data_IF_048765884631
#
_entry.id   IF_048765884631
#
_cell.length_a   1.000
_cell.length_b   1.000
_cell.length_c   1.000
_cell.angle_alpha   90.00
_cell.angle_beta   90.00
_cell.angle_gamma   90.00
#
_symmetry.space_group_name_H-M   'P 1'
#
loop_
_entity.id
_entity.type
_entity.pdbx_description
1 polymer ?
#
# COMPACT_ATOMS: atom_id res chain seq x y z
N UNK A 1 -3.06 14.12 -0.60
CA UNK A 1 -3.28 12.99 -1.74
C UNK A 1 -3.84 12.25 -2.30
N UNK A 2 -3.80 11.28 -2.86
CA UNK A 2 -4.17 9.54 -2.44
C UNK A 2 -3.60 9.30 -4.17
N UNK A 3 -2.85 8.22 -3.69
CA UNK A 3 -2.69 6.72 -4.81
C UNK A 3 -3.55 5.79 -4.38
N UNK A 4 -3.71 5.14 -5.19
CA UNK A 4 -4.58 3.83 -5.50
C UNK A 4 -3.65 2.34 -6.38
N UNK A 5 -3.02 1.73 -5.43
CA UNK A 5 -2.58 0.32 -5.68
C UNK A 5 -3.21 -0.71 -6.35
N UNK A 6 -3.17 -1.59 -6.67
CA UNK A 6 -3.85 -3.22 -6.83
C UNK A 6 -3.16 -4.14 -7.96
N UNK A 7 -3.17 -5.12 -6.90
CA UNK A 7 -2.87 -6.57 -8.39
C UNK A 7 -3.38 -6.67 -9.55
N UNK A 8 -2.98 -7.13 -10.79
CA UNK A 8 -3.51 -6.74 -11.79
C UNK A 8 -4.35 -7.80 -12.08
N UNK A 9 -5.16 -8.22 -12.67
CA UNK A 9 -6.93 -8.74 -12.60
C UNK A 9 -5.92 -10.52 -13.07
N UNK A 10 -6.65 -10.88 -12.15
CA UNK A 10 -6.17 -12.86 -12.16
C UNK A 10 -4.89 -13.11 -11.54
N UNK A 11 -4.40 -11.93 -10.95
CA UNK A 11 -3.12 -12.25 -9.89
C UNK A 11 -3.75 -12.66 -8.56
N UNK A 12 -2.91 -13.88 -8.43
CA UNK A 12 -3.42 -14.24 -6.68
C UNK A 12 -3.39 -13.08 -5.56
N UNK A 13 -4.82 -12.76 -5.49
CA UNK A 13 -4.46 -11.97 -3.68
C UNK A 13 -3.60 -12.19 -2.80
N UNK A 14 -2.77 -11.18 -2.26
CA UNK A 14 -1.60 -11.75 -0.97
C UNK A 14 -1.98 -11.44 0.20
N UNK A 15 -1.37 -11.64 1.27
CA UNK A 15 -2.06 -11.23 2.61
C UNK A 15 -1.57 -9.57 2.89
N UNK A 16 -2.31 -9.27 3.98
CA UNK A 16 -1.66 -7.94 4.58
C UNK A 16 -0.36 -8.52 5.44
N UNK A 17 -0.39 -9.34 5.91
CA UNK A 17 1.00 -9.83 6.22
C UNK A 17 2.12 -9.55 5.11
N UNK A 18 1.98 -9.68 4.00
CA UNK A 18 3.12 -9.65 2.95
C UNK A 18 3.43 -8.33 2.59
N UNK A 19 1.82 -7.64 2.61
CA UNK A 19 1.81 -5.78 2.40
C UNK A 19 2.84 -5.26 3.43
N UNK A 20 2.87 -5.70 4.30
CA UNK A 20 3.59 -5.19 5.90
C UNK A 20 4.89 -5.55 6.14
N UNK A 21 4.96 -6.62 5.18
CA UNK A 21 6.87 -7.08 5.08
C UNK A 21 7.72 -6.36 4.28
N UNK A 22 6.54 -6.11 2.79
CA UNK A 22 7.04 -5.78 2.02
C UNK A 22 7.57 -4.00 2.30
N UNK A 23 6.27 -3.72 2.95
CA UNK A 23 6.90 -1.82 3.43
C UNK A 23 7.89 -1.64 4.41
N UNK A 24 8.07 -2.65 5.34
CA UNK A 24 9.18 -2.77 6.31
C UNK A 24 10.38 -2.77 5.51
N UNK A 25 10.29 -3.56 4.61
CA UNK A 25 11.55 -3.78 3.48
C UNK A 25 12.12 -2.52 2.99
N UNK A 26 11.59 -2.02 2.74
CA UNK A 26 11.66 -0.63 2.63
C UNK A 26 11.56 0.66 3.65
N UNK A 27 11.99 -0.17 4.71
CA UNK A 27 12.85 1.21 6.24
C UNK A 27 11.22 1.71 6.31
N UNK A 28 10.05 1.62 5.98
CA UNK A 28 9.01 2.04 6.29
C UNK A 28 7.96 1.66 7.63
N UNK A 29 8.24 2.02 8.62
CA UNK A 29 8.15 1.41 9.90
C UNK A 29 6.60 1.06 9.94
N UNK A 30 6.11 -0.05 9.00
CA UNK A 30 4.66 -0.26 8.93
C UNK A 30 3.99 -1.22 10.12
N UNK A 31 3.00 -0.65 10.11
CA UNK A 31 2.08 -1.57 11.34
C UNK A 31 0.57 -1.95 10.93
N UNK A 32 0.11 -3.09 11.01
CA UNK A 32 -1.24 -3.74 10.52
C UNK A 32 -2.35 -2.73 11.62
N UNK A 33 -3.19 -2.52 11.36
CA UNK A 33 -4.42 -1.86 12.50
C UNK A 33 -5.84 -2.52 12.43
N UNK A 34 -5.89 -2.85 12.64
CA UNK A 34 -7.31 -3.39 12.52
C UNK A 34 -8.64 -2.97 13.27
N UNK A 35 -9.46 -1.83 12.65
CA UNK A 35 -11.02 -0.99 12.86
C UNK A 35 -11.93 -1.95 12.39
N UNK A 36 -12.93 -1.58 13.29
CA UNK A 36 -14.60 -1.87 13.38
C UNK A 36 -14.64 -1.93 11.80
N UNK A 37 -14.43 -0.55 10.88
CA UNK A 37 -14.87 -0.31 9.83
C UNK A 37 -13.57 -0.84 8.29
N UNK A 38 -12.60 -1.18 8.97
CA UNK A 38 -11.39 -1.63 7.67
C UNK A 38 -9.79 -2.12 8.16
N UNK A 39 -9.21 -2.89 7.64
CA UNK A 39 -7.97 -2.59 7.99
C UNK A 39 -6.79 -1.51 7.24
N UNK A 40 -6.18 -1.07 8.16
CA UNK A 40 -5.55 -0.14 7.90
C UNK A 40 -3.89 -0.03 8.14
N UNK A 41 -2.83 0.14 7.45
CA UNK A 41 -1.81 0.32 7.99
C UNK A 41 -1.09 1.39 7.83
N UNK A 42 -0.69 1.89 9.47
CA UNK A 42 -0.22 3.17 9.48
C UNK A 42 1.76 2.94 8.96
N UNK A 43 2.29 4.44 9.12
CA UNK A 43 3.39 4.34 9.16
C UNK A 43 4.91 4.88 9.92
N UNK A 44 5.61 4.56 10.81
CA UNK A 44 6.17 5.77 11.58
C UNK A 44 6.87 6.77 11.13
N UNK A 45 6.72 8.10 11.92
CA UNK A 45 7.12 9.09 11.22
C UNK A 45 6.35 10.00 10.09
N UNK A 46 5.14 9.78 9.88
CA UNK A 46 4.45 10.23 8.72
C UNK A 46 2.90 10.10 9.49
N UNK A 47 2.05 11.34 8.31
CA UNK A 47 0.91 11.20 8.26
C UNK A 47 0.16 10.16 7.51
N UNK A 48 0.87 9.59 6.59
CA UNK A 48 0.39 8.64 5.28
C UNK A 48 0.05 7.38 6.05
N UNK A 49 -1.03 7.36 5.15
CA UNK A 49 -2.30 5.77 5.80
C UNK A 49 -2.43 5.71 4.69
N UNK A 50 -2.41 3.75 4.92
CA UNK A 50 -2.56 2.72 3.93
C UNK A 50 -4.36 1.96 3.51
N UNK A 51 -5.21 2.37 3.77
CA UNK A 51 -6.28 1.55 3.72
C UNK A 51 -6.38 0.64 2.53
N UNK A 52 -6.98 -1.21 3.55
CA UNK A 52 -6.48 -2.28 2.77
C UNK A 52 -7.94 -2.77 2.42
N UNK A 53 -8.00 -3.26 1.96
CA UNK A 53 -9.91 -4.01 1.13
C UNK A 53 -9.18 -5.08 1.37
N UNK A 54 -9.72 -5.56 2.18
CA UNK A 54 -9.55 -7.38 2.68
C UNK A 54 -10.38 -8.20 3.06
N UNK A 55 -10.34 -9.17 2.00
CA UNK A 55 -11.39 -10.04 2.19
C UNK A 55 -10.88 -10.96 3.15
N UNK A 56 -11.30 -11.98 4.10
CA UNK A 56 -10.37 -12.82 4.90
C UNK A 56 -9.16 -13.07 5.33
N UNK A 57 -8.48 -11.31 5.28
CA UNK A 57 -7.22 -11.31 5.62
C UNK A 57 -6.35 -11.67 4.27
N UNK A 58 -6.57 -11.64 2.96
CA UNK A 58 -6.65 -11.32 1.73
C UNK A 58 -6.71 -10.31 1.44
N UNK A 59 -5.99 -9.30 0.58
CA UNK A 59 -6.20 -8.01 -0.23
C UNK A 59 -5.46 -8.26 -1.68
N UNK A 60 -6.17 -7.44 -2.52
CA UNK A 60 -5.65 -6.89 -3.74
C UNK A 60 -6.06 -6.12 -4.34
N UNK A 61 -6.25 -4.84 -3.21
CA UNK A 61 -5.72 -3.52 -3.70
C UNK A 61 -6.26 -2.22 -2.36
N UNK A 62 -5.33 -1.40 -2.26
CA UNK A 62 -4.99 -0.66 -1.00
C UNK A 62 -5.12 0.79 -2.40
N UNK A 63 -5.74 1.78 -0.73
CA UNK A 63 -5.56 3.34 -1.20
C UNK A 63 -4.41 4.02 -0.27
N UNK A 64 -3.73 5.04 -0.52
CA UNK A 64 -2.58 5.28 -0.01
C UNK A 64 -2.96 6.62 0.40
N UNK A 65 -3.21 6.99 1.40
CA UNK A 65 -3.46 8.45 2.05
C UNK A 65 -2.34 9.09 2.27
N UNK A 66 -1.96 10.14 1.16
CA UNK A 66 -0.17 11.07 1.69
C UNK A 66 -1.15 11.75 2.31
N UNK A 67 0.18 12.14 3.49
CA UNK A 67 -0.43 13.57 4.60
C UNK A 67 0.36 14.53 3.53
N UNK A 68 0.05 15.67 4.20
CA UNK A 68 0.71 17.18 3.71
C UNK A 68 2.06 17.41 3.50
N UNK A 69 2.83 16.99 4.71
CA UNK A 69 4.38 16.99 4.76
C UNK A 69 5.18 15.40 4.75
N UNK A 70 5.60 14.77 3.34
CA UNK A 70 6.14 13.63 3.18
C UNK A 70 7.37 13.74 3.67
N UNK A 71 8.08 13.01 4.29
CA UNK A 71 9.31 12.25 4.41
C UNK A 71 9.74 12.42 2.82
N UNK A 72 11.38 13.06 2.82
CA UNK A 72 12.35 12.79 1.77
C UNK A 72 12.42 11.46 1.16
N UNK A 73 11.68 10.78 -0.26
CA UNK A 73 12.21 9.71 0.01
C UNK A 73 10.78 8.31 -0.35
N UNK A 74 9.79 8.95 0.93
CA UNK A 74 8.61 8.33 0.97
C UNK A 74 7.92 7.47 -0.22
N UNK A 75 7.75 8.09 -0.96
CA UNK A 75 6.50 7.84 -1.91
C UNK A 75 7.67 7.28 -2.84
N UNK A 76 8.67 7.36 -3.45
CA UNK A 76 9.80 6.01 -4.37
C UNK A 76 9.80 4.55 -3.36
N UNK A 77 9.87 4.89 -1.95
CA UNK A 77 10.13 3.66 -1.28
C UNK A 77 8.47 2.67 -1.33
N UNK A 78 7.41 3.33 -1.12
CA UNK A 78 5.91 2.86 -0.84
C UNK A 78 5.55 2.39 -2.49
N UNK A 79 6.17 2.99 -3.60
CA UNK A 79 5.75 2.41 -5.03
C UNK A 79 6.84 1.41 -5.29
N UNK A 80 8.41 0.95 -4.70
CA UNK A 80 8.86 0.05 -4.60
C UNK A 80 8.37 -1.18 -4.16
N UNK A 81 7.33 -0.88 -2.66
CA UNK A 81 7.16 -2.02 -1.62
C UNK A 81 6.02 -2.63 -2.56
N UNK A 82 5.15 -1.99 -2.94
CA UNK A 82 4.51 -2.16 -3.94
C UNK A 82 4.04 -2.96 -4.82
N UNK A 83 5.61 -2.16 -5.95
CA UNK A 83 6.15 -3.18 -7.25
C UNK A 83 6.58 -4.70 -6.64
N UNK A 84 7.29 -4.09 -5.53
CA UNK A 84 8.34 -5.94 -5.28
C UNK A 84 7.41 -7.28 -4.91
N UNK A 85 5.55 -7.17 -4.58
CA UNK A 85 5.01 -7.67 -4.36
C UNK A 85 3.69 -7.85 -5.71
N UNK A 86 4.31 -7.35 -7.08
CA UNK A 86 3.80 -7.50 -8.00
C UNK A 86 2.30 -6.67 -8.65
N UNK A 87 2.20 -5.55 -7.39
CA UNK A 87 1.21 -4.30 -7.76
C UNK A 87 1.59 -3.54 -8.77
N UNK A 88 0.30 -2.53 -9.16
CA UNK A 88 0.67 -1.94 -10.08
C UNK A 88 -0.34 -0.45 -9.35
N UNK A 89 -0.29 0.56 -10.20
CA UNK A 89 -0.61 1.74 -9.75
C UNK A 89 -2.07 1.67 -10.69
N UNK A 90 -2.91 2.95 -10.63
CA UNK A 90 -4.20 3.38 -11.21
C UNK A 90 -4.82 4.72 -11.29
N UNK A 91 -4.88 5.15 -12.34
CA UNK A 91 -5.05 6.52 -12.39
C UNK A 91 -6.02 6.96 -13.43
N UNK A 92 -6.63 7.72 -13.97
CA UNK A 92 -7.30 8.16 -14.67
C UNK A 92 -7.41 7.53 -16.18
N UNK A 93 -6.61 7.35 -16.81
CA UNK A 93 -5.55 6.67 -17.35
C UNK A 93 -5.37 5.26 -17.76
N UNK A 94 -5.49 4.40 -16.93
CA UNK A 94 -5.72 2.68 -16.25
C UNK A 94 -4.49 2.89 -15.40
N UNK A 95 -4.10 1.57 -15.61
CA UNK A 95 -2.87 1.09 -15.26
C UNK A 95 -1.61 1.27 -15.59
N UNK A 96 -0.48 1.76 -14.29
CA UNK A 96 1.05 2.25 -14.51
C UNK A 96 1.48 1.38 -14.00
N UNK A 97 3.13 1.10 -14.33
CA UNK A 97 3.52 0.57 -13.78
C UNK A 97 4.55 1.28 -12.48
N UNK A 98 4.70 0.52 -11.30
CA UNK A 98 5.44 1.25 -10.08
C UNK A 98 6.99 1.24 -10.17
N UNK A 99 7.35 1.76 -9.66
CA UNK A 99 8.97 1.94 -9.77
C UNK A 99 9.83 1.78 -8.70
#
# INVERSE_FOLDING_TARGET
>A
MHTVVRLPEGEIPCTIREVVSALNDQKLEARHEKKDWGDWITLGGTDTVISIESLRGLTSTATIEHGEEEPEGLSPRLQRAFHEIGWVGVDDDGLYPLG
#
